data_IF_576684187240
#
_entry.id   IF_576684187240
#
_cell.length_a   1.000
_cell.length_b   1.000
_cell.length_c   1.000
_cell.angle_alpha   90.00
_cell.angle_beta   90.00
_cell.angle_gamma   90.00
#
_symmetry.space_group_name_H-M   'P 1'
#
loop_
_entity.id
_entity.type
_entity.pdbx_description
1 polymer ?
#
# COMPACT_ATOMS: atom_id res chain seq x y z
N UNK A 1 -7.76 -51.52 26.87
CA UNK A 1 -9.01 -50.86 26.03
C UNK A 1 -8.84 -49.45 26.29
N UNK A 2 -8.70 -48.64 25.28
CA UNK A 2 -8.68 -47.56 25.85
C UNK A 2 -10.05 -46.93 25.88
N UNK A 3 -10.36 -45.89 26.76
CA UNK A 3 -11.85 -45.03 27.02
C UNK A 3 -11.95 -43.93 26.08
N UNK A 4 -12.34 -44.33 24.72
CA UNK A 4 -12.88 -42.88 24.17
C UNK A 4 -13.63 -42.02 24.67
N UNK A 5 -13.11 -41.25 25.62
CA UNK A 5 -13.46 -39.75 25.87
C UNK A 5 -14.62 -38.85 24.81
N UNK A 6 -16.03 -39.41 24.79
CA UNK A 6 -16.39 -38.39 23.92
C UNK A 6 -16.48 -37.25 24.50
N UNK A 7 -15.76 -36.07 23.96
CA UNK A 7 -15.45 -35.10 24.46
C UNK A 7 -17.10 -34.49 23.79
N UNK A 8 -17.47 -33.53 24.76
CA UNK A 8 -19.18 -32.46 24.05
C UNK A 8 -17.97 -31.62 22.90
N UNK A 9 -19.19 -31.51 21.81
CA UNK A 9 -19.18 -30.55 21.09
C UNK A 9 -18.90 -29.04 21.48
N UNK A 10 -18.08 -28.32 21.46
CA UNK A 10 -17.59 -26.83 21.63
C UNK A 10 -18.83 -25.73 21.28
N UNK A 11 -19.05 -25.31 22.11
CA UNK A 11 -19.81 -24.09 21.43
C UNK A 11 -19.23 -23.14 20.34
N UNK A 12 -19.95 -22.45 19.63
CA UNK A 12 -19.50 -21.64 18.83
C UNK A 12 -18.56 -20.26 19.10
N UNK A 13 -19.00 -20.05 20.40
CA UNK A 13 -18.31 -18.63 21.33
C UNK A 13 -17.11 -19.61 22.09
N UNK A 14 -17.29 -20.69 22.92
CA UNK A 14 -16.13 -21.25 23.26
C UNK A 14 -14.80 -22.12 21.76
N UNK A 15 -15.44 -22.24 20.63
CA UNK A 15 -14.50 -21.90 19.63
C UNK A 15 -13.95 -20.80 18.94
N UNK A 16 -14.88 -19.41 19.27
CA UNK A 16 -13.76 -18.16 19.63
C UNK A 16 -13.30 -17.99 20.22
N UNK A 17 -12.70 -18.14 21.31
CA UNK A 17 -11.94 -18.01 22.82
C UNK A 17 -11.04 -18.78 22.29
N UNK A 18 -10.89 -20.10 21.98
CA UNK A 18 -10.10 -20.75 21.71
C UNK A 18 -9.34 -20.47 20.68
N UNK A 19 -9.53 -20.02 19.57
CA UNK A 19 -9.11 -19.63 18.27
C UNK A 19 -8.53 -18.08 18.41
N UNK A 20 -9.16 -17.15 19.74
CA UNK A 20 -8.33 -16.03 20.02
C UNK A 20 -6.93 -16.35 20.95
N UNK A 21 -7.33 -17.39 21.76
CA UNK A 21 -5.93 -17.70 22.55
C UNK A 21 -4.77 -18.60 21.85
N UNK A 22 -5.16 -18.87 20.59
CA UNK A 22 -3.79 -19.63 19.89
C UNK A 22 -3.42 -18.87 19.04
N UNK A 23 -1.82 -18.58 19.53
CA UNK A 23 -0.93 -17.53 19.09
C UNK A 23 -0.72 -18.15 17.89
N UNK A 24 -1.24 -17.20 16.71
CA UNK A 24 -1.51 -18.09 15.33
C UNK A 24 -0.18 -17.32 14.51
N UNK A 25 0.63 -18.46 14.19
CA UNK A 25 1.73 -18.29 13.46
C UNK A 25 1.70 -17.30 12.46
N UNK A 26 0.91 -16.34 12.12
CA UNK A 26 1.32 -14.94 11.85
C UNK A 26 1.38 -13.83 12.88
N UNK A 27 0.85 -13.56 14.21
CA UNK A 27 1.30 -12.78 14.84
C UNK A 27 3.11 -12.30 14.83
N UNK A 28 3.19 -11.04 14.91
CA UNK A 28 4.40 -10.64 14.80
C UNK A 28 5.81 -10.90 16.30
N UNK A 29 4.92 -11.13 16.98
CA UNK A 29 6.10 -11.45 18.31
C UNK A 29 6.50 -13.10 17.93
N UNK A 30 5.37 -13.83 17.67
CA UNK A 30 5.70 -15.37 17.47
C UNK A 30 6.80 -15.21 16.39
N UNK A 31 6.76 -14.56 14.87
CA UNK A 31 7.68 -14.72 14.34
C UNK A 31 9.00 -13.93 14.43
N UNK A 32 8.92 -12.93 15.18
CA UNK A 32 10.35 -12.91 15.76
C UNK A 32 10.93 -13.29 16.88
N UNK A 33 10.08 -14.42 17.58
CA UNK A 33 10.98 -15.22 18.19
C UNK A 33 11.20 -16.46 17.70
N UNK A 34 10.31 -17.08 16.58
CA UNK A 34 10.92 -18.03 15.64
C UNK A 34 12.08 -17.78 15.04
N UNK A 35 12.09 -16.36 14.42
CA UNK A 35 13.57 -15.79 14.06
C UNK A 35 14.76 -15.83 14.66
N UNK A 36 14.81 -15.45 16.08
CA UNK A 36 15.76 -15.63 16.64
C UNK A 36 16.19 -17.19 16.86
N UNK A 37 15.23 -18.00 17.24
CA UNK A 37 15.66 -19.71 16.82
C UNK A 37 16.42 -20.16 15.39
N UNK A 38 15.62 -19.64 14.66
CA UNK A 38 16.34 -19.82 12.83
C UNK A 38 17.69 -19.01 12.79
N UNK A 39 17.89 -18.12 13.37
CA UNK A 39 18.97 -17.12 13.13
C UNK A 39 20.07 -17.80 14.10
N UNK A 40 19.99 -18.38 15.37
CA UNK A 40 20.77 -19.19 16.52
C UNK A 40 21.31 -20.22 15.32
N UNK A 41 20.40 -20.96 14.99
CA UNK A 41 20.67 -22.81 13.97
C UNK A 41 21.71 -22.38 13.09
N UNK A 42 21.39 -21.12 12.13
CA UNK A 42 22.23 -21.11 10.57
C UNK A 42 23.59 -20.97 10.85
N UNK A 43 24.18 -21.81 10.86
CA UNK A 43 25.59 -21.82 10.51
C UNK A 43 26.45 -21.43 9.27
N UNK A 44 25.49 -21.41 7.99
CA UNK A 44 25.50 -20.87 6.42
C UNK A 44 24.76 -20.00 6.68
N UNK A 45 25.21 -18.99 4.82
CA UNK A 45 24.00 -18.35 4.78
C UNK A 45 23.23 -19.50 3.67
N UNK A 46 21.41 -19.52 3.94
CA UNK A 46 20.64 -20.61 3.36
C UNK A 46 19.66 -19.53 2.41
N UNK A 47 19.82 -19.93 1.14
CA UNK A 47 18.60 -19.36 0.15
C UNK A 47 17.59 -18.83 1.15
N UNK A 48 16.92 -17.84 1.29
CA UNK A 48 15.54 -17.31 1.74
C UNK A 48 14.50 -17.92 1.05
N UNK A 49 13.94 -18.76 1.99
CA UNK A 49 12.25 -19.01 1.08
C UNK A 49 11.19 -18.75 1.81
N UNK A 50 9.87 -19.01 0.75
CA UNK A 50 9.05 -17.93 1.23
C UNK A 50 8.79 -18.64 2.90
N UNK A 51 8.39 -19.78 3.31
CA UNK A 51 8.66 -20.49 4.41
C UNK A 51 9.15 -19.87 5.40
N UNK A 52 10.43 -20.14 5.38
CA UNK A 52 11.17 -18.93 6.75
C UNK A 52 10.45 -17.99 7.40
N UNK A 53 11.24 -18.42 8.74
CA UNK A 53 10.72 -17.24 9.47
C UNK A 53 11.38 -15.76 9.10
N UNK A 54 12.90 -16.07 8.43
CA UNK A 54 13.68 -14.67 7.83
C UNK A 54 12.51 -14.30 6.56
N UNK A 55 12.01 -14.73 5.83
CA UNK A 55 11.05 -14.30 4.81
C UNK A 55 10.08 -13.46 5.21
N UNK A 56 9.20 -14.13 6.74
CA UNK A 56 8.41 -13.57 7.48
C UNK A 56 8.13 -12.16 7.79
N UNK A 57 9.58 -11.95 8.77
CA UNK A 57 10.46 -11.24 9.35
C UNK A 57 10.60 -9.85 8.58
N UNK A 58 10.99 -10.08 7.35
CA UNK A 58 10.92 -9.04 6.44
C UNK A 58 10.22 -8.64 5.76
N UNK A 59 8.82 -9.46 5.51
CA UNK A 59 7.36 -8.43 5.36
C UNK A 59 6.85 -7.75 6.15
N UNK A 60 7.41 -8.55 7.88
CA UNK A 60 6.98 -7.02 8.60
C UNK A 60 7.11 -6.10 8.33
N UNK A 61 8.39 -6.15 8.08
CA UNK A 61 8.77 -4.97 8.21
C UNK A 61 8.94 -4.43 6.31
N UNK A 62 8.01 -4.57 5.93
CA UNK A 62 7.66 -4.17 4.24
C UNK A 62 8.30 -2.78 4.10
N UNK A 63 7.67 -1.77 4.54
CA UNK A 63 7.95 -0.71 3.66
C UNK A 63 9.61 -0.29 4.01
N UNK A 64 10.13 -0.72 4.59
CA UNK A 64 11.40 -0.94 4.65
C UNK A 64 12.48 -1.20 3.60
N UNK A 65 11.93 -2.58 3.63
CA UNK A 65 12.54 -4.04 3.28
C UNK A 65 11.89 -3.99 1.47
N UNK A 66 10.72 -3.67 1.35
CA UNK A 66 9.85 -3.92 0.20
C UNK A 66 9.82 -5.27 -0.59
N UNK A 67 9.96 -6.47 0.43
CA UNK A 67 9.69 -8.09 -0.08
C UNK A 67 8.43 -7.84 -1.19
N UNK A 68 7.13 -7.26 -0.69
CA UNK A 68 5.93 -7.77 -1.50
C UNK A 68 5.80 -6.74 -2.61
N UNK A 69 6.43 -5.30 -2.35
CA UNK A 69 6.40 -4.55 -3.36
C UNK A 69 7.71 -5.45 -4.77
N UNK A 70 8.50 -5.48 -4.20
CA UNK A 70 9.27 -6.83 -5.18
C UNK A 70 8.72 -7.74 -5.72
N UNK A 71 8.18 -8.20 -5.14
CA UNK A 71 7.69 -9.54 -6.01
C UNK A 71 6.04 -9.33 -6.73
N UNK A 72 5.65 -8.03 -6.72
CA UNK A 72 4.70 -7.61 -7.21
C UNK A 72 5.25 -6.83 -8.71
N UNK A 73 6.26 -7.39 -9.22
CA UNK A 73 6.78 -6.63 -10.12
C UNK A 73 8.00 -7.16 -10.81
N UNK A 74 7.80 -7.15 -12.23
CA UNK A 74 9.24 -7.67 -13.21
C UNK A 74 10.49 -7.36 -12.39
N UNK A 75 11.52 -8.59 -12.39
CA UNK A 75 13.18 -8.52 -12.32
C UNK A 75 13.79 -6.96 -12.33
N UNK A 76 13.21 -7.30 -13.61
CA UNK A 76 14.15 -5.97 -14.17
C UNK A 76 13.85 -4.78 -13.60
N UNK A 77 12.85 -4.15 -12.97
CA UNK A 77 12.24 -3.03 -12.14
C UNK A 77 12.50 -3.15 -10.66
N UNK A 78 12.60 -4.62 -10.23
CA UNK A 78 12.70 -4.62 -8.82
C UNK A 78 13.97 -3.64 -8.01
N UNK A 79 14.84 -3.59 -8.58
CA UNK A 79 16.20 -2.49 -7.47
C UNK A 79 15.56 -1.19 -7.77
N UNK A 80 14.85 -0.57 -8.93
CA UNK A 80 14.59 0.45 -9.05
C UNK A 80 13.75 0.69 -8.67
N UNK A 81 12.02 0.20 -8.74
CA UNK A 81 11.61 0.13 -7.48
C UNK A 81 11.35 0.19 -6.21
N UNK A 82 12.53 -0.41 -5.57
CA UNK A 82 12.41 -0.26 -4.19
C UNK A 82 13.48 1.60 -4.11
N UNK A 83 14.29 1.50 -4.91
CA UNK A 83 14.95 2.72 -4.34
C UNK A 83 14.02 3.81 -4.82
N UNK A 84 13.08 4.20 -5.59
CA UNK A 84 12.35 4.89 -6.12
C UNK A 84 11.52 4.86 -5.30
N UNK A 85 10.90 3.66 -4.33
CA UNK A 85 9.85 3.92 -3.02
C UNK A 85 10.42 4.45 -2.56
N UNK A 86 11.66 4.28 -2.03
CA UNK A 86 12.94 4.66 -0.65
C UNK A 86 12.99 6.37 -0.68
N UNK A 87 12.81 7.08 -2.11
CA UNK A 87 13.23 8.00 -2.32
C UNK A 87 12.47 8.93 -2.18
N UNK A 88 10.99 8.30 -2.37
CA UNK A 88 9.58 9.27 -1.95
C UNK A 88 9.23 9.18 -0.81
N UNK A 89 9.55 8.30 0.23
CA UNK A 89 9.63 7.74 1.45
C UNK A 89 10.50 9.14 1.75
N UNK A 90 11.72 9.51 1.27
CA UNK A 90 12.28 10.25 2.14
C UNK A 90 12.05 11.67 1.35
N UNK A 91 11.93 12.11 0.14
CA UNK A 91 11.45 13.20 0.01
C UNK A 91 10.07 13.58 0.66
N UNK A 92 9.13 12.80 0.56
CA UNK A 92 7.89 12.97 1.65
C UNK A 92 8.13 13.48 3.20
N UNK A 93 8.93 12.86 3.57
CA UNK A 93 8.80 12.57 5.22
C UNK A 93 8.03 11.62 5.77
N UNK A 94 7.64 10.33 4.84
CA UNK A 94 7.23 9.61 5.22
C UNK A 94 7.12 8.91 6.39
N UNK A 95 6.23 8.77 7.42
CA UNK A 95 6.33 8.56 9.05
C UNK A 95 5.36 7.19 9.06
N UNK A 96 4.15 7.29 8.59
CA UNK A 96 3.26 6.37 9.13
C UNK A 96 3.24 5.24 8.23
N UNK A 97 2.49 4.14 8.49
CA UNK A 97 1.97 3.01 7.70
C UNK A 97 1.32 3.39 5.90
N UNK A 98 -0.03 4.55 6.43
CA UNK A 98 -0.50 4.86 5.29
C UNK A 98 0.25 5.96 4.59
N UNK A 99 1.25 6.51 4.85
CA UNK A 99 2.18 7.37 3.81
C UNK A 99 3.18 6.52 3.21
N UNK A 100 3.64 5.38 3.77
CA UNK A 100 4.97 4.62 2.80
C UNK A 100 4.26 3.63 2.13
N UNK A 101 2.44 3.29 2.86
CA UNK A 101 2.04 2.60 1.58
C UNK A 101 1.53 3.05 0.54
N UNK A 102 1.38 4.51 0.47
CA UNK A 102 1.37 5.43 -0.34
C UNK A 102 1.88 5.97 -1.77
N UNK A 103 3.36 5.92 -0.94
CA UNK A 103 4.71 6.06 -1.66
C UNK A 103 4.94 4.75 -2.59
N UNK A 104 4.46 3.59 -1.54
CA UNK A 104 4.93 2.34 -2.34
C UNK A 104 3.92 2.10 -3.95
N UNK A 105 2.88 2.25 -3.88
CA UNK A 105 1.47 2.11 -4.43
C UNK A 105 2.04 3.28 -5.52
N UNK A 106 2.76 3.99 -5.40
CA UNK A 106 3.19 5.10 -6.32
C UNK A 106 4.74 4.73 -7.17
N UNK A 107 5.49 3.87 -6.77
CA UNK A 107 6.38 3.48 -7.30
C UNK A 107 5.69 1.70 -7.68
N UNK A 108 4.88 1.57 -7.50
CA UNK A 108 4.70 0.67 -8.21
C UNK A 108 3.87 0.63 -9.60
N UNK A 109 2.93 1.53 -9.55
CA UNK A 109 2.42 2.37 -10.61
C UNK A 109 3.37 3.27 -11.78
N UNK A 110 3.80 3.79 -11.04
CA UNK A 110 5.12 3.68 -12.02
C UNK A 110 5.89 2.87 -13.02
N UNK A 111 6.42 1.86 -12.13
CA UNK A 111 6.78 0.57 -12.82
C UNK A 111 5.74 -0.08 -14.02
N UNK A 112 4.73 -0.18 -13.48
CA UNK A 112 3.93 -0.56 -14.63
C UNK A 112 3.36 0.42 -15.92
N UNK A 113 3.50 1.44 -15.42
CA UNK A 113 3.51 2.56 -16.54
C UNK A 113 4.97 2.22 -17.66
N UNK A 114 6.19 2.26 -17.33
CA UNK A 114 7.08 1.68 -17.95
C UNK A 114 7.27 0.80 -18.49
N UNK A 115 6.37 -0.64 -17.71
CA UNK A 115 6.36 -2.22 -18.50
C UNK A 115 5.85 -1.94 -19.26
N UNK A 116 4.54 -1.33 -19.56
CA UNK A 116 2.75 -1.50 -20.19
C UNK A 116 4.08 -0.59 -21.57
N UNK A 117 4.76 0.49 -21.32
CA UNK A 117 5.06 1.34 -22.37
C UNK A 117 5.73 0.67 -23.34
N UNK A 118 6.57 -0.34 -22.60
CA UNK A 118 8.18 -1.10 -23.09
C UNK A 118 7.32 -2.44 -24.14
N UNK A 119 6.06 -2.83 -23.43
CA UNK A 119 5.19 -4.14 -24.32
C UNK A 119 4.95 -3.22 -25.31
N UNK A 120 4.20 -2.21 -25.43
CA UNK A 120 3.47 -1.46 -26.36
C UNK A 120 4.65 -1.17 -27.51
N UNK A 121 6.00 -0.92 -27.14
CA UNK A 121 6.77 -0.38 -27.77
C UNK A 121 7.50 -1.98 -28.56
N UNK A 122 7.57 -3.10 -28.05
CA UNK A 122 8.15 -3.98 -28.26
C UNK A 122 7.24 -4.33 -29.45
N UNK A 123 5.48 -4.63 -29.28
CA UNK A 123 5.06 -5.00 -30.29
C UNK A 123 5.01 -4.04 -31.55
N UNK A 124 4.79 -2.71 -31.40
CA UNK A 124 5.15 -2.17 -32.82
C UNK A 124 6.55 -2.22 -33.18
N UNK A 125 7.13 -2.49 -32.57
CA UNK A 125 8.87 -2.88 -33.28
C UNK A 125 8.65 -4.20 -34.38
N UNK A 126 7.80 -4.93 -34.26
CA UNK A 126 7.70 -6.14 -34.95
C UNK A 126 7.01 -5.87 -36.11
N UNK A 127 6.61 -4.91 -36.28
CA UNK A 127 6.68 -4.31 -37.84
C UNK A 127 5.08 -4.79 -38.21
N UNK A 128 4.88 -5.98 -38.01
CA UNK A 128 3.59 -6.85 -38.43
C UNK A 128 2.01 -6.29 -37.23
N UNK A 129 1.62 -6.04 -38.22
CA UNK A 129 0.22 -5.48 -37.52
C UNK A 129 -1.08 -6.50 -37.87
N UNK A 130 -1.91 -7.09 -37.12
CA UNK A 130 -2.59 -8.33 -37.05
C UNK A 130 -3.98 -7.61 -36.24
N UNK A 131 -5.22 -8.20 -36.54
CA UNK A 131 -6.28 -7.68 -35.84
C UNK A 131 -6.68 -8.16 -34.45
N UNK A 132 -5.69 -9.44 -34.25
CA UNK A 132 -5.58 -9.36 -32.54
C UNK A 132 -4.14 -9.11 -31.90
N UNK A 133 -3.29 -8.17 -32.68
CA UNK A 133 -2.30 -7.33 -32.10
C UNK A 133 -2.97 -6.00 -32.01
N UNK A 134 -3.97 -5.42 -32.93
CA UNK A 134 -5.22 -4.49 -32.43
C UNK A 134 -5.53 -4.56 -30.84
N UNK A 135 -6.36 -5.83 -31.20
CA UNK A 135 -6.98 -5.56 -30.22
C UNK A 135 -5.86 -6.25 -28.49
N UNK A 136 -4.92 -6.51 -28.52
CA UNK A 136 -3.75 -5.98 -27.72
C UNK A 136 -3.25 -4.93 -27.25
N UNK A 137 -3.19 -4.15 -28.17
CA UNK A 137 -2.65 -2.64 -28.01
C UNK A 137 -3.71 -1.54 -27.88
N UNK A 138 -4.82 -2.00 -27.78
CA UNK A 138 -5.96 -1.63 -27.17
C UNK A 138 -6.56 -1.84 -25.72
N UNK A 139 -5.93 -3.05 -25.59
CA UNK A 139 -5.86 -3.28 -23.89
C UNK A 139 -4.58 -2.76 -23.59
N UNK A 140 -3.67 -2.89 -23.59
CA UNK A 140 -2.36 -1.94 -23.18
C UNK A 140 -2.58 -0.34 -23.10
N UNK A 141 -3.01 -0.05 -24.03
CA UNK A 141 -3.63 1.78 -23.88
C UNK A 141 -4.33 2.05 -22.70
N UNK A 142 -5.19 0.95 -22.79
CA UNK A 142 -5.84 1.22 -21.46
C UNK A 142 -5.25 0.93 -20.21
N UNK A 143 -4.64 -0.03 -20.19
CA UNK A 143 -4.17 -0.28 -18.71
C UNK A 143 -2.87 0.82 -18.22
N UNK A 144 -2.62 1.34 -19.67
CA UNK A 144 -1.53 2.25 -19.14
C UNK A 144 -2.12 3.77 -18.73
N UNK A 145 -2.78 3.97 -19.35
CA UNK A 145 -4.12 4.99 -19.12
C UNK A 145 -4.53 5.38 -17.08
N UNK A 146 -4.92 3.60 -16.75
CA UNK A 146 -5.28 3.05 -15.52
C UNK A 146 -4.12 3.55 -14.68
N UNK A 147 -3.22 2.90 -15.44
CA UNK A 147 -1.76 2.91 -14.46
C UNK A 147 -1.36 4.49 -13.95
N UNK A 148 -1.13 5.64 -15.31
CA UNK A 148 -1.24 6.65 -15.17
C UNK A 148 -1.95 7.50 -14.58
N UNK A 149 -3.26 7.21 -14.23
CA UNK A 149 -4.34 7.53 -13.34
C UNK A 149 -3.84 7.32 -11.89
N UNK A 150 -4.01 6.27 -11.96
CA UNK A 150 -3.54 6.00 -10.34
C UNK A 150 -2.31 6.45 -9.89
N UNK A 151 -1.23 6.25 -10.70
CA UNK A 151 0.11 6.91 -10.55
C UNK A 151 -0.49 8.71 -9.48
N UNK A 152 -0.90 9.55 -10.90
CA UNK A 152 -1.14 10.88 -10.41
C UNK A 152 -2.31 10.53 -8.99
N UNK A 153 -3.24 9.79 -9.11
CA UNK A 153 -4.03 10.18 -8.30
C UNK A 153 -3.64 9.99 -7.26
N UNK A 154 -2.62 8.75 -6.61
CA UNK A 154 -1.43 8.56 -5.36
C UNK A 154 -0.54 9.49 -5.50
N UNK A 155 0.09 10.32 -6.18
CA UNK A 155 0.47 11.49 -6.18
C UNK A 155 0.61 12.83 -5.17
N UNK A 156 -1.38 13.10 -5.84
CA UNK A 156 -1.72 14.05 -5.27
C UNK A 156 -2.14 13.97 -3.81
N UNK A 157 -2.69 12.75 -3.91
CA UNK A 157 -2.60 12.21 -2.25
C UNK A 157 -1.71 12.16 -1.30
N UNK A 158 -0.71 11.72 -1.62
CA UNK A 158 0.26 11.86 -0.95
C UNK A 158 0.88 13.41 -0.54
N UNK A 159 0.76 13.92 -1.95
CA UNK A 159 0.81 15.70 -1.22
C UNK A 159 0.03 16.39 -0.18
N UNK A 160 -1.22 15.77 -0.62
CA UNK A 160 -2.46 16.43 0.51
C UNK A 160 -2.27 16.22 1.31
N UNK A 161 -1.76 14.60 1.88
CA UNK A 161 -1.33 14.51 3.44
C UNK A 161 -0.08 15.11 4.29
N UNK A 162 0.44 15.41 3.15
CA UNK A 162 2.03 16.21 3.45
C UNK A 162 1.64 17.60 3.68
N UNK A 163 0.44 18.52 3.04
CA UNK A 163 0.22 19.63 3.34
C UNK A 163 -0.71 20.04 4.65
N UNK A 164 -0.24 20.78 5.78
CA UNK A 164 -0.31 21.25 7.05
C UNK A 164 -2.37 21.40 6.57
N UNK A 165 -2.70 20.98 7.93
CA UNK A 165 -3.74 21.60 7.53
C UNK A 165 -4.08 23.00 7.88
N UNK A 166 -4.91 23.70 6.74
CA UNK A 166 -5.07 24.72 7.04
C UNK A 166 -5.59 25.69 7.79
N UNK A 167 -5.25 25.98 8.96
CA UNK A 167 -5.90 26.91 10.73
C UNK A 167 -6.62 27.59 9.67
N UNK A 168 -7.87 28.06 8.93
CA UNK A 168 -8.98 28.84 8.70
C UNK A 168 -8.75 29.40 10.08
N UNK A 169 -8.68 30.69 10.53
CA UNK A 169 -9.03 30.90 11.90
C UNK A 169 -10.20 31.91 11.43
N UNK A 170 -11.62 31.42 11.44
CA UNK A 170 -12.31 32.26 11.06
C UNK A 170 -12.66 33.48 12.02
N UNK A 171 -12.54 34.74 11.98
CA UNK A 171 -12.82 35.60 12.68
C UNK A 171 -14.18 35.69 12.48
N UNK A 172 -14.88 35.50 13.59
CA UNK A 172 -16.52 35.73 13.74
C UNK A 172 -16.79 37.22 13.77
N UNK A 173 -15.58 38.09 13.76
CA UNK A 173 -15.65 39.61 13.98
C UNK A 173 -16.32 40.12 12.93
N UNK A 174 -16.43 39.60 11.90
CA UNK A 174 -17.19 39.80 10.55
C UNK A 174 -18.70 39.41 10.01
N UNK A 175 -18.98 38.27 11.28
CA UNK A 175 -19.86 37.98 10.82
C UNK A 175 -20.90 38.79 11.73
N UNK A 176 -20.65 39.81 12.34
CA UNK A 176 -21.27 40.67 13.38
C UNK A 176 -21.69 41.54 12.64
N UNK A 177 -20.46 42.17 12.04
CA UNK A 177 -20.40 43.58 11.15
C UNK A 177 -21.41 43.26 10.13
N UNK A 178 -21.61 41.84 9.47
CA UNK A 178 -22.84 41.53 8.18
C UNK A 178 -24.11 41.62 9.26
N UNK A 179 -24.71 41.04 10.03
CA UNK A 179 -25.93 41.50 11.20
C UNK A 179 -26.39 42.68 11.41
N UNK A 180 -25.53 43.83 12.15
CA UNK A 180 -25.57 44.43 12.26
C UNK A 180 -26.19 45.76 10.59
N UNK A 181 -25.56 45.50 9.75
CA UNK A 181 -26.05 45.92 8.35
C UNK A 181 -27.29 46.04 7.89
N UNK A 182 -27.70 44.50 8.04
CA UNK A 182 -28.94 43.98 7.37
C UNK A 182 -29.90 44.55 8.41
N UNK A 183 -30.12 44.68 10.18
CA UNK A 183 -30.46 45.31 10.81
C UNK A 183 -30.70 47.10 10.59
N UNK A 184 -29.93 47.97 10.45
CA UNK A 184 -30.03 49.27 9.56
C UNK A 184 -30.29 49.13 8.60
N UNK A 185 -30.25 48.68 7.77
CA UNK A 185 -31.19 48.87 5.92
C UNK A 185 -32.69 48.41 6.27
N UNK A 186 -33.13 47.36 7.32
CA UNK A 186 -34.45 47.43 7.45
C UNK A 186 -35.16 48.61 8.20
N UNK A 187 -34.61 49.35 9.12
CA UNK A 187 -34.81 50.16 9.59
C UNK A 187 -35.37 51.75 9.18
N UNK A 188 -34.83 51.42 7.44
CA UNK A 188 -34.65 53.23 7.00
C UNK A 188 -35.62 53.48 5.80
N UNK A 189 -36.38 52.14 5.76
CA UNK A 189 -37.70 52.28 5.22
C UNK A 189 -39.39 52.35 5.59
N UNK A 190 -39.67 52.26 6.79
CA UNK A 190 -40.44 53.11 7.98
C UNK A 190 -40.93 54.67 7.59
#
# INVERSE_FOLDING_TARGET
>A
MSKNKITKPKTTDEMREVALGLRTGFEASYILEKLDEEHKSLKKPKEVSSDSYLYKSMTLFEFDKGVLLLNAIPELHRIFALEFNKNLQKEFDCKTPSEKSLAEVLALNWVRILSTQQSINAYLAMKTINQNGIGYLNVLSKELDRAERHYLTSLQTLKMLKMLPMKVNIKTQTAIVGQNQVVQANNQND
#
